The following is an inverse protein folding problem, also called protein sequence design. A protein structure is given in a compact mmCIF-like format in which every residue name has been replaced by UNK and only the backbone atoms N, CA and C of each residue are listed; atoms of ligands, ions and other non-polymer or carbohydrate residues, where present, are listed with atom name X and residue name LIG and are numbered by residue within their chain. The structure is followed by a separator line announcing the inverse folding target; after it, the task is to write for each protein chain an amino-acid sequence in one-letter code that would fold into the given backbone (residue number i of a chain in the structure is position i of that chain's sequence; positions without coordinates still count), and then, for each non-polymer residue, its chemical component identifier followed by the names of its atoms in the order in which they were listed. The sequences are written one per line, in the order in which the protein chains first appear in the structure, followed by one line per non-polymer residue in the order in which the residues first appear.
data_IF_694605899812
#
_entry.id   IF_694605899812
#
_cell.length_a   1.000
_cell.length_b   1.000
_cell.length_c   1.000
_cell.angle_alpha   90.00
_cell.angle_beta   90.00
_cell.angle_gamma   90.00
#
_symmetry.space_group_name_H-M   'P 1'
#
loop_
_entity.id
_entity.type
_entity.pdbx_description
1 polymer ?
#
# COMPACT_ATOMS: atom_id res chain seq x y z
N UNK A 1 -4.50 9.53 -14.92
CA UNK A 1 -5.90 10.35 -14.41
C UNK A 1 -5.04 11.22 -13.13
N UNK A 2 -4.45 12.81 -13.25
CA UNK A 2 -3.87 13.18 -12.18
C UNK A 2 -5.11 13.38 -10.99
N UNK A 3 -4.53 12.70 -9.61
CA UNK A 3 -5.62 12.66 -8.78
C UNK A 3 -6.03 14.32 -8.03
N UNK A 4 -4.98 14.87 -8.36
CA UNK A 4 -4.95 16.46 -7.61
C UNK A 4 -6.11 17.28 -8.47
N UNK A 5 -5.94 17.10 -9.79
CA UNK A 5 -7.21 17.85 -10.48
C UNK A 5 -8.54 17.24 -10.74
N UNK A 6 -8.61 16.25 -9.99
CA UNK A 6 -9.88 15.61 -9.81
C UNK A 6 -10.45 15.82 -8.34
N UNK A 7 -9.55 16.25 -7.25
CA UNK A 7 -10.16 16.42 -6.21
C UNK A 7 -10.12 17.93 -6.28
N UNK A 8 -10.19 18.48 -6.78
CA UNK A 8 -9.94 20.34 -6.92
C UNK A 8 -11.43 20.60 -7.45
N UNK A 9 -11.89 19.49 -8.69
CA UNK A 9 -13.03 19.69 -8.95
C UNK A 9 -14.28 19.04 -8.19
N UNK A 10 -14.09 17.93 -7.76
CA UNK A 10 -14.86 17.72 -6.79
C UNK A 10 -15.37 18.71 -5.45
N UNK A 11 -14.21 19.40 -5.08
CA UNK A 11 -14.18 20.98 -4.21
C UNK A 11 -14.94 21.93 -4.67
N UNK A 12 -15.11 22.17 -5.96
CA UNK A 12 -15.49 23.40 -6.38
C UNK A 12 -17.13 22.71 -6.57
N UNK A 13 -17.19 21.61 -7.48
CA UNK A 13 -18.55 21.37 -7.59
C UNK A 13 -19.48 21.29 -5.99
N UNK A 14 -18.91 20.56 -5.43
CA UNK A 14 -19.83 20.69 -4.17
C UNK A 14 -19.94 21.55 -3.15
N UNK A 15 -18.94 22.61 -3.03
CA UNK A 15 -18.63 23.90 -2.63
C UNK A 15 -19.92 24.77 -3.13
N UNK A 16 -20.05 24.69 -4.46
CA UNK A 16 -21.25 25.57 -4.94
C UNK A 16 -22.55 24.94 -4.69
N UNK A 17 -23.02 23.36 -4.96
CA UNK A 17 -24.05 22.88 -4.51
C UNK A 17 -24.37 23.22 -3.25
N UNK A 18 -23.68 23.26 -2.61
CA UNK A 18 -23.64 23.40 -0.97
C UNK A 18 -24.11 24.48 -0.73
N UNK A 19 -23.77 25.47 -1.25
CA UNK A 19 -23.82 26.83 -1.19
C UNK A 19 -25.46 27.38 -1.43
N UNK A 20 -25.40 26.74 -2.65
CA UNK A 20 -27.14 26.62 -3.26
C UNK A 20 -27.77 26.06 -2.34
N UNK A 21 -27.80 25.01 -1.73
CA UNK A 21 -28.50 24.18 -1.05
C UNK A 21 -28.98 25.07 0.32
N UNK A 22 -27.90 26.05 0.91
CA UNK A 22 -28.03 26.65 1.70
C UNK A 22 -28.86 28.30 1.74
N UNK A 23 -28.67 28.41 0.16
CA UNK A 23 -29.57 29.66 -0.27
C UNK A 23 -31.08 29.16 -0.20
N UNK A 24 -31.17 28.12 -0.96
CA UNK A 24 -32.28 27.30 -0.99
C UNK A 24 -33.07 27.53 0.59
N UNK A 25 -32.70 26.50 1.30
CA UNK A 25 -33.30 26.81 2.46
C UNK A 25 -33.56 27.80 3.36
N UNK A 26 -32.64 29.34 3.03
CA UNK A 26 -32.80 29.69 4.19
C UNK A 26 -33.75 30.35 2.83
N UNK A 27 -34.33 30.50 2.04
CA UNK A 27 -35.61 30.86 0.99
C UNK A 27 -36.88 30.82 1.33
N UNK A 28 -36.93 28.99 1.90
CA UNK A 28 -37.95 28.14 1.90
C UNK A 28 -37.95 28.48 3.75
N UNK A 29 -36.89 28.59 4.23
CA UNK A 29 -37.65 28.61 5.30
C UNK A 29 -38.12 30.16 6.18
N UNK A 30 -37.21 31.30 5.45
CA UNK A 30 -36.92 32.62 5.32
C UNK A 30 -38.14 33.21 4.99
N UNK A 31 -38.05 33.04 3.93
CA UNK A 31 -38.71 33.94 2.17
C UNK A 31 -37.25 34.80 2.08
N UNK A 32 -35.74 34.99 2.44
CA UNK A 32 -35.00 36.04 2.78
C UNK A 32 -33.80 35.56 1.80
N UNK A 33 -34.18 35.97 0.66
CA UNK A 33 -33.21 35.71 -0.48
C UNK A 33 -31.75 36.04 -0.41
N UNK A 34 -30.73 35.03 -0.26
CA UNK A 34 -29.13 35.39 -0.36
C UNK A 34 -28.57 35.22 -1.65
N UNK A 35 -27.84 35.94 -2.05
CA UNK A 35 -27.28 35.65 -3.41
C UNK A 35 -25.48 35.23 -3.21
N UNK A 36 -25.23 34.40 -4.26
CA UNK A 36 -23.85 33.12 -4.48
C UNK A 36 -22.91 34.37 -4.69
N UNK A 37 -21.44 34.52 -4.03
CA UNK A 37 -20.86 35.44 -4.97
C UNK A 37 -19.64 34.43 -5.33
N UNK A 38 -20.02 34.06 -6.45
CA UNK A 38 -18.96 33.40 -6.95
C UNK A 38 -17.81 33.52 -7.28
N UNK A 39 -17.51 35.03 -6.90
CA UNK A 39 -16.25 35.62 -7.36
C UNK A 39 -14.85 35.58 -6.28
N UNK A 40 -15.85 35.20 -4.71
CA UNK A 40 -15.29 35.12 -3.50
C UNK A 40 -14.74 33.58 -3.42
N UNK A 41 -15.08 32.75 -4.24
CA UNK A 41 -14.68 31.57 -4.37
C UNK A 41 -13.09 30.53 -4.05
N UNK A 42 -12.90 30.28 -3.35
CA UNK A 42 -11.14 29.68 -2.91
C UNK A 42 -11.21 28.80 -2.52
N UNK A 43 -10.30 27.89 -3.15
CA UNK A 43 -9.80 26.88 -2.53
C UNK A 43 -8.71 26.86 -1.69
N UNK A 44 -8.69 26.61 -0.54
CA UNK A 44 -7.73 26.89 0.46
C UNK A 44 -8.30 25.96 1.84
N UNK A 45 -7.47 26.24 2.79
CA UNK A 45 -7.51 25.31 4.35
C UNK A 45 -8.81 26.27 4.73
N UNK A 46 -10.03 25.39 5.39
CA UNK A 46 -10.90 26.61 5.49
C UNK A 46 -10.63 27.18 6.79
N UNK A 47 -11.01 28.72 6.94
CA UNK A 47 -10.60 29.91 7.66
C UNK A 47 -11.78 30.13 7.65
N UNK A 48 -12.58 30.76 9.40
CA UNK A 48 -13.73 31.32 8.93
C UNK A 48 -13.40 32.81 9.59
N UNK A 49 -13.69 34.04 9.16
CA UNK A 49 -13.67 35.56 9.52
C UNK A 49 -14.62 35.71 10.92
N UNK A 50 -15.56 34.89 10.97
CA UNK A 50 -16.69 34.47 11.48
C UNK A 50 -16.72 34.21 12.86
N UNK A 51 -17.12 34.81 14.27
CA UNK A 51 -17.26 33.89 15.47
C UNK A 51 -18.11 32.69 15.58
N UNK A 52 -19.11 32.29 14.47
CA UNK A 52 -19.53 30.86 14.96
C UNK A 52 -19.23 30.19 13.39
N UNK A 53 -19.10 29.05 13.87
CA UNK A 53 -19.19 28.12 12.67
C UNK A 53 -19.78 26.82 13.23
N UNK A 54 -20.59 26.32 12.09
CA UNK A 54 -21.39 24.90 12.02
C UNK A 54 -21.16 24.04 11.29
N UNK A 55 -20.82 23.05 11.26
CA UNK A 55 -20.62 22.23 10.82
C UNK A 55 -21.04 20.33 10.90
N UNK A 56 -21.35 19.46 9.67
CA UNK A 56 -21.80 18.35 9.77
C UNK A 56 -20.68 17.55 9.14
N UNK A 57 -19.64 16.56 10.03
CA UNK A 57 -19.23 15.74 9.09
C UNK A 57 -19.71 14.17 8.84
N UNK A 58 -19.21 13.99 7.60
CA UNK A 58 -19.92 12.79 7.25
C UNK A 58 -18.36 11.71 6.26
N UNK A 59 -18.43 9.99 6.78
CA UNK A 59 -17.39 9.48 6.68
C UNK A 59 -18.48 8.25 5.37
N UNK A 60 -17.57 7.40 5.16
CA UNK A 60 -17.36 6.12 3.97
C UNK A 60 -16.20 6.16 3.21
N UNK A 61 -16.90 5.65 1.94
CA UNK A 61 -15.43 5.75 1.06
C UNK A 61 -14.66 6.96 0.93
N UNK A 62 -14.99 7.87 1.03
CA UNK A 62 -14.52 9.53 1.48
C UNK A 62 -14.81 9.93 3.09
N UNK A 63 -14.15 11.32 3.19
CA UNK A 63 -14.01 12.04 4.56
C UNK A 63 -14.66 13.26 3.83
N UNK A 64 -14.93 14.43 5.17
CA UNK A 64 -15.50 15.71 5.08
C UNK A 64 -15.90 16.14 5.88
N UNK A 65 -16.42 17.40 5.44
CA UNK A 65 -16.91 18.33 6.00
C UNK A 65 -17.75 19.34 5.29
N UNK A 66 -19.00 19.75 5.89
CA UNK A 66 -19.82 20.65 5.14
C UNK A 66 -19.76 21.69 6.48
N UNK A 67 -19.28 22.92 5.69
CA UNK A 67 -19.06 23.87 6.46
C UNK A 67 -19.51 24.95 6.86
N UNK A 68 -19.94 25.76 7.46
CA UNK A 68 -21.02 26.91 7.49
C UNK A 68 -20.48 28.23 8.79
N UNK A 69 -19.76 29.20 7.88
CA UNK A 69 -19.31 30.32 9.32
C UNK A 69 -20.41 31.56 8.91
N UNK A 70 -20.85 32.06 10.00
CA UNK A 70 -21.46 33.40 10.20
C UNK A 70 -21.39 34.12 11.66
N UNK A 71 -21.48 35.39 11.79
CA UNK A 71 -21.73 36.17 13.01
C UNK A 71 -22.85 35.69 13.69
N UNK A 72 -22.47 35.56 14.99
CA UNK A 72 -23.71 35.23 16.09
C UNK A 72 -24.87 36.29 15.73
N UNK A 73 -24.42 37.70 15.86
CA UNK A 73 -25.59 38.60 15.15
C UNK A 73 -26.47 38.52 14.12
N UNK A 74 -25.74 37.86 13.05
CA UNK A 74 -26.74 37.71 12.11
C UNK A 74 -27.20 36.55 12.27
N UNK A 75 -26.93 35.14 12.94
CA UNK A 75 -27.88 34.23 13.78
C UNK A 75 -28.79 34.32 14.23
N UNK A 76 -28.72 35.24 15.51
CA UNK A 76 -30.16 35.82 15.93
C UNK A 76 -30.90 36.97 15.24
N UNK A 77 -30.67 37.34 13.92
CA UNK A 77 -31.33 38.04 13.00
C UNK A 77 -32.36 37.22 12.16
N UNK A 78 -31.46 36.00 11.81
CA UNK A 78 -32.24 35.11 10.88
C UNK A 78 -33.42 34.47 11.99
N UNK A 79 -33.11 34.47 13.03
CA UNK A 79 -34.35 33.86 14.12
C UNK A 79 -34.93 35.16 14.72
N UNK A 80 -35.52 36.47 14.12
CA UNK A 80 -35.93 36.79 14.59
C UNK A 80 -36.06 37.25 16.05
N UNK A 81 -35.33 36.90 16.79
CA UNK A 81 -34.70 37.45 18.39
C UNK A 81 -34.22 38.11 18.77
N UNK A 82 -33.38 38.74 17.43
CA UNK A 82 -32.37 39.90 17.50
C UNK A 82 -32.87 41.66 17.56
N UNK A 83 -32.94 42.04 18.84
CA UNK A 83 -32.98 43.68 19.07
C UNK A 83 -32.02 44.32 18.43
N UNK A 84 -32.05 45.17 17.90
CA UNK A 84 -30.99 46.52 17.89
C UNK A 84 -30.64 47.01 19.36
N UNK A 85 -29.15 46.70 19.63
CA UNK A 85 -28.53 46.88 21.12
C UNK A 85 -28.53 46.15 22.05
N UNK A 86 -28.91 44.95 21.80
CA UNK A 86 -28.52 43.66 22.89
C UNK A 86 -27.37 43.65 23.28
N UNK A 87 -27.15 43.59 24.38
CA UNK A 87 -25.82 42.87 25.11
C UNK A 87 -25.68 41.71 24.68
N UNK A 88 -23.96 41.67 24.65
CA UNK A 88 -23.41 40.15 24.36
C UNK A 88 -23.72 39.48 25.44
N UNK A 89 -24.19 39.52 26.53
CA UNK A 89 -24.95 38.49 27.58
C UNK A 89 -25.99 37.80 27.15
N UNK A 90 -26.79 39.02 26.97
CA UNK A 90 -28.05 38.16 26.17
C UNK A 90 -28.01 37.67 25.07
N UNK A 91 -27.13 37.98 24.12
CA UNK A 91 -26.76 37.34 22.87
C UNK A 91 -26.20 35.46 23.40
N UNK A 92 -25.63 35.35 24.27
CA UNK A 92 -25.21 34.41 24.63
C UNK A 92 -26.46 33.64 25.40
N UNK A 93 -26.89 34.17 25.88
CA UNK A 93 -28.48 33.63 26.33
C UNK A 93 -29.07 32.42 25.56
N UNK A 94 -29.11 33.78 24.36
CA UNK A 94 -30.09 33.01 23.06
C UNK A 94 -28.96 31.74 22.33
N UNK A 95 -28.14 31.74 22.51
CA UNK A 95 -27.54 30.78 21.83
C UNK A 95 -28.04 29.61 21.33
N UNK A 96 -29.27 28.60 22.22
CA UNK A 96 -29.84 27.75 21.81
C UNK A 96 -30.59 27.84 20.82
N UNK A 97 -31.83 28.70 20.76
CA UNK A 97 -32.33 29.04 19.84
C UNK A 97 -31.98 29.61 18.57
N UNK A 98 -31.11 30.20 18.33
CA UNK A 98 -30.36 30.55 17.11
C UNK A 98 -29.19 29.33 16.45
N UNK A 99 -28.74 28.91 17.90
CA UNK A 99 -28.05 27.12 17.48
C UNK A 99 -28.51 26.31 16.66
N UNK A 100 -29.69 26.35 17.59
CA UNK A 100 -31.13 25.22 17.18
C UNK A 100 -31.07 25.44 15.43
N UNK A 101 -31.64 26.40 15.31
CA UNK A 101 -32.09 26.84 13.83
C UNK A 101 -30.88 26.71 12.92
N UNK A 102 -29.58 27.06 13.08
CA UNK A 102 -28.30 27.00 11.87
C UNK A 102 -28.29 25.31 12.19
N UNK A 103 -28.50 24.39 13.38
CA UNK A 103 -28.17 23.00 12.94
C UNK A 103 -29.10 22.66 12.05
N UNK A 104 -30.48 23.23 11.66
CA UNK A 104 -31.87 22.37 11.28
C UNK A 104 -31.67 22.97 9.52
N UNK A 105 -30.94 24.32 9.53
CA UNK A 105 -30.50 24.57 8.18
C UNK A 105 -29.24 24.10 7.89
N UNK A 106 -28.50 23.86 8.77
CA UNK A 106 -27.04 22.61 7.89
C UNK A 106 -27.73 21.04 7.38
N UNK A 107 -28.43 20.47 8.70
CA UNK A 107 -28.88 19.67 8.45
C UNK A 107 -29.97 19.51 6.65
N UNK A 108 -30.74 20.34 6.47
CA UNK A 108 -31.62 20.01 5.96
C UNK A 108 -30.35 20.71 4.32
N UNK A 109 -29.73 21.75 4.30
CA UNK A 109 -28.64 21.75 2.98
C UNK A 109 -27.34 20.75 2.67
N UNK A 110 -27.20 19.57 3.84
CA UNK A 110 -26.51 19.14 3.74
C UNK A 110 -27.23 18.15 3.00
N UNK A 111 -28.48 17.48 3.31
CA UNK A 111 -29.27 16.98 2.69
C UNK A 111 -29.80 16.63 1.65
N UNK A 112 -30.15 17.83 1.34
CA UNK A 112 -29.87 18.73 -0.71
C UNK A 112 -28.82 18.13 -0.90
N UNK A 113 -27.35 18.27 -0.12
CA UNK A 113 -26.25 18.14 -0.96
C UNK A 113 -25.79 16.50 -1.49
N UNK A 114 -25.72 16.30 -0.13
CA UNK A 114 -25.01 14.76 -0.15
C UNK A 114 -25.65 13.58 -1.07
N UNK A 115 -26.23 13.91 -2.02
CA UNK A 115 -26.67 13.04 -2.65
C UNK A 115 -26.04 13.02 -3.84
N UNK A 116 -25.17 14.15 -4.47
CA UNK A 116 -24.13 13.92 -5.52
C UNK A 116 -23.31 13.40 -5.24
N UNK A 117 -23.13 13.20 -3.92
CA UNK A 117 -21.61 12.87 -3.58
C UNK A 117 -21.52 11.66 -3.51
N UNK A 118 -22.63 11.30 -3.13
CA UNK A 118 -23.43 9.65 -2.50
C UNK A 118 -23.36 8.70 -4.02
N UNK A 119 -23.78 10.06 -5.13
CA UNK A 119 -23.66 9.43 -6.66
C UNK A 119 -22.26 8.72 -7.26
N UNK A 120 -21.08 9.55 -6.52
CA UNK A 120 -20.07 9.20 -7.19
C UNK A 120 -19.16 8.44 -6.19
N UNK A 121 -19.38 8.13 -4.66
CA UNK A 121 -18.51 7.51 -4.11
C UNK A 121 -19.41 6.64 -3.60
N UNK A 122 -20.62 6.58 -3.44
CA UNK A 122 -21.38 5.38 -2.76
C UNK A 122 -22.26 5.96 -1.32
N UNK A 123 -22.66 4.80 -0.30
CA UNK A 123 -23.68 5.23 0.23
C UNK A 123 -22.51 6.05 1.33
N UNK A 124 -23.21 7.53 2.09
CA UNK A 124 -22.34 8.10 2.93
C UNK A 124 -22.98 7.90 3.81
N UNK A 125 -22.22 8.18 5.47
CA UNK A 125 -23.26 8.67 6.68
C UNK A 125 -22.56 9.63 7.22
N UNK A 126 -23.40 10.71 7.64
CA UNK A 126 -23.37 12.08 7.84
C UNK A 126 -23.69 12.04 9.61
N UNK A 127 -22.69 12.82 10.31
CA UNK A 127 -23.19 12.92 11.94
C UNK A 127 -24.49 14.15 11.71
N UNK A 128 -24.61 14.45 13.25
CA UNK A 128 -25.47 15.73 13.86
C UNK A 128 -24.96 16.64 13.36
N UNK A 129 -25.46 17.59 13.31
CA UNK A 129 -24.84 19.02 12.99
C UNK A 129 -24.11 19.59 14.50
N UNK A 130 -22.72 20.47 14.94
CA UNK A 130 -22.43 20.95 15.67
C UNK A 130 -22.40 22.48 15.13
N UNK A 131 -22.12 22.97 16.31
CA UNK A 131 -21.89 24.52 16.68
C UNK A 131 -21.07 24.93 17.14
N UNK A 132 -20.31 25.77 16.95
CA UNK A 132 -18.98 26.64 17.42
C UNK A 132 -19.07 27.81 17.61
N UNK A 133 -18.60 28.47 19.10
CA UNK A 133 -19.17 29.96 19.06
C UNK A 133 -17.42 30.16 19.38
N UNK A 134 -16.82 31.05 18.71
CA UNK A 134 -15.68 31.78 18.98
C UNK A 134 -14.65 30.82 17.98
N UNK A 135 -13.36 31.29 18.01
CA UNK A 135 -12.41 31.11 17.02
C UNK A 135 -12.34 29.34 17.12
N UNK A 136 -12.01 29.03 15.76
CA UNK A 136 -11.79 27.03 15.66
C UNK A 136 -10.74 26.91 14.82
N UNK A 137 -9.72 26.18 15.12
CA UNK A 137 -8.46 25.78 14.92
C UNK A 137 -9.22 24.54 14.00
N UNK A 138 -8.72 24.44 12.63
CA UNK A 138 -9.24 23.26 12.05
C UNK A 138 -7.98 22.86 11.26
N UNK A 139 -7.93 21.22 11.11
CA UNK A 139 -6.79 20.72 10.64
C UNK A 139 -6.58 21.09 9.22
N UNK A 140 -5.42 20.91 8.58
CA UNK A 140 -4.78 21.44 7.04
C UNK A 140 -5.31 20.62 6.27
N UNK A 141 -7.04 20.68 5.61
CA UNK A 141 -7.49 19.30 4.50
C UNK A 141 -7.57 21.00 3.88
N UNK A 142 -7.67 20.43 2.51
CA UNK A 142 -8.00 21.46 1.26
C UNK A 142 -9.65 21.53 1.36
N UNK A 143 -10.00 23.06 1.26
CA UNK A 143 -11.79 23.29 1.39
C UNK A 143 -11.70 24.35 0.33
N UNK A 144 -13.13 24.10 -0.28
CA UNK A 144 -13.57 25.00 -1.37
C UNK A 144 -14.43 26.01 -0.55
N UNK A 145 -14.18 27.17 -0.40
CA UNK A 145 -14.91 28.78 0.27
C UNK A 145 -15.55 29.23 -0.52
N UNK A 146 -16.76 29.91 0.12
CA UNK A 146 -17.91 30.52 -1.16
C UNK A 146 -18.68 31.47 -0.24
N UNK A 147 -18.64 32.72 -0.13
CA UNK A 147 -19.33 33.58 0.34
C UNK A 147 -20.88 33.31 -0.67
N UNK A 148 -22.19 33.92 -0.08
CA UNK A 148 -23.66 33.86 0.14
C UNK A 148 -23.58 35.00 0.66
N UNK A 149 -24.44 36.08 0.42
CA UNK A 149 -24.60 37.49 0.93
C UNK A 149 -26.12 37.97 0.96
N UNK A 150 -26.56 38.56 1.49
CA UNK A 150 -28.14 39.00 1.70
C UNK A 150 -27.36 40.81 2.27
N UNK A 151 -28.46 41.51 2.34
CA UNK A 151 -28.95 42.93 3.34
C UNK A 151 -29.00 42.54 4.67
N UNK A 152 -28.83 41.49 5.25
CA UNK A 152 -28.82 40.94 6.49
C UNK A 152 -27.12 40.56 7.26
N UNK A 153 -26.63 40.67 6.27
CA UNK A 153 -25.21 39.99 5.99
C UNK A 153 -24.39 39.29 5.57
N UNK A 154 -23.31 38.50 5.83
CA UNK A 154 -22.65 37.23 4.81
C UNK A 154 -22.19 35.74 5.66
N UNK A 155 -22.74 34.89 4.82
CA UNK A 155 -22.61 33.55 5.23
C UNK A 155 -21.36 33.18 4.01
N UNK A 156 -20.16 32.03 5.40
CA UNK A 156 -19.27 31.65 4.27
C UNK A 156 -19.44 29.84 4.39
N UNK A 157 -19.81 29.39 2.96
CA UNK A 157 -20.10 27.69 2.51
C UNK A 157 -18.86 27.37 2.45
N UNK A 158 -18.23 26.19 3.31
CA UNK A 158 -17.22 25.72 3.00
C UNK A 158 -17.28 24.05 2.67
N UNK A 159 -16.46 23.02 1.93
CA UNK A 159 -16.83 21.90 2.04
C UNK A 159 -14.96 21.38 1.97
N UNK A 160 -15.24 20.69 2.88
CA UNK A 160 -13.63 19.72 2.85
C UNK A 160 -13.80 18.34 2.12
N UNK A 161 -12.68 17.96 1.84
CA UNK A 161 -12.61 16.60 1.48
C UNK A 161 -11.91 15.75 1.46
N UNK A 162 -11.24 14.79 2.25
CA UNK A 162 -10.36 13.86 2.53
C UNK A 162 -10.39 12.77 1.82
N UNK A 163 -9.50 12.85 0.71
CA UNK A 163 -9.47 11.56 -0.21
C UNK A 163 -7.98 10.36 0.28
N UNK A 164 -7.81 10.60 1.52
CA UNK A 164 -6.76 9.54 1.41
C UNK A 164 -6.91 8.13 1.89
N UNK A 165 -7.96 7.50 1.99
CA UNK A 165 -8.77 6.26 1.97
C UNK A 165 -8.33 5.72 0.73
N UNK A 166 -8.99 6.48 -0.27
CA UNK A 166 -9.14 6.31 -1.24
C UNK A 166 -8.02 5.69 -2.01
N UNK A 167 -7.27 6.78 -1.90
CA UNK A 167 -5.63 6.66 -2.38
C UNK A 167 -4.37 5.48 -1.69
N UNK A 168 -5.04 5.45 -0.30
CA UNK A 168 -4.34 3.98 0.27
C UNK A 168 -4.76 2.75 -0.50
N UNK A 169 -6.28 2.99 -0.56
CA UNK A 169 -6.68 1.66 -1.19
C UNK A 169 -6.80 1.53 -3.00
N UNK A 170 -6.51 2.23 -3.50
CA UNK A 170 -6.18 2.16 -4.60
C UNK A 170 -4.51 1.71 -4.88
N UNK A 171 -3.35 2.02 -4.20
CA UNK A 171 -2.42 2.11 -3.70
C UNK A 171 -2.32 0.42 -3.51
N UNK A 172 -2.89 0.14 -2.41
CA UNK A 172 -2.84 -1.14 -1.98
C UNK A 172 -3.11 -2.38 -3.28
N UNK A 173 -4.24 -1.69 -4.09
CA UNK A 173 -4.35 -2.99 -5.52
C UNK A 173 -3.34 -2.72 -6.20
N UNK A 174 -2.84 -1.49 -6.63
CA UNK A 174 -1.74 -1.92 -7.53
C UNK A 174 -0.44 -2.58 -6.90
N UNK A 175 -0.07 -2.37 -5.28
CA UNK A 175 0.80 -3.39 -5.06
C UNK A 175 0.73 -5.16 -5.11
N UNK A 176 -0.73 -5.11 -4.42
CA UNK A 176 -1.33 -6.28 -5.10
C UNK A 176 -0.97 -7.12 -6.76
N UNK A 177 -1.52 -6.39 -7.66
CA UNK A 177 -1.26 -6.87 -8.92
C UNK A 177 -0.03 -6.56 -9.64
N UNK A 178 0.61 -5.46 -8.65
CA UNK A 178 2.13 -5.93 -9.27
C UNK A 178 2.81 -7.30 -8.56
N UNK A 179 2.72 -7.51 -7.55
CA UNK A 179 2.81 -8.60 -6.28
C UNK A 179 3.04 -10.55 -7.54
N UNK A 180 1.21 -10.41 -7.62
CA UNK A 180 1.21 -11.50 -8.36
C UNK A 180 1.47 -11.64 -9.64
N UNK A 181 1.83 -10.11 -10.79
CA UNK A 181 2.65 -10.23 -11.38
C UNK A 181 4.29 -11.21 -11.54
N UNK A 182 4.64 -10.52 -10.19
CA UNK A 182 5.79 -10.96 -10.21
C UNK A 182 6.43 -12.43 -9.74
N UNK A 183 4.80 -12.92 -9.03
CA UNK A 183 4.98 -14.03 -8.34
C UNK A 183 4.49 -15.26 -9.95
N UNK A 184 3.49 -14.78 -10.43
CA UNK A 184 3.27 -15.12 -11.83
C UNK A 184 4.41 -15.29 -12.75
N UNK A 185 5.77 -14.33 -13.10
CA UNK A 185 6.74 -14.27 -13.75
C UNK A 185 8.08 -15.33 -12.82
N UNK A 186 7.80 -15.10 -11.45
CA UNK A 186 8.94 -16.42 -10.81
C UNK A 186 8.39 -17.65 -10.93
N UNK A 187 7.06 -18.11 -11.23
CA UNK A 187 6.98 -19.57 -11.39
C UNK A 187 6.88 -19.60 -12.79
N UNK A 188 7.16 -18.94 -13.98
CA UNK A 188 7.04 -19.35 -15.37
C UNK A 188 8.90 -18.86 -15.25
N UNK A 189 9.79 -18.44 -14.54
CA UNK A 189 10.91 -18.38 -14.92
C UNK A 189 11.49 -19.89 -14.16
N UNK A 190 11.00 -20.66 -13.16
CA UNK A 190 11.24 -21.51 -12.26
C UNK A 190 10.91 -22.37 -13.47
N UNK A 191 9.58 -22.63 -13.94
CA UNK A 191 9.66 -24.00 -14.94
C UNK A 191 10.50 -23.55 -16.27
N UNK A 192 10.92 -22.36 -16.80
CA UNK A 192 11.91 -22.23 -17.72
C UNK A 192 13.01 -22.52 -17.56
N UNK A 193 13.61 -22.43 -15.74
CA UNK A 193 14.59 -23.04 -15.89
C UNK A 193 14.45 -24.86 -15.40
N UNK A 194 13.60 -25.39 -14.89
CA UNK A 194 13.71 -26.31 -14.44
C UNK A 194 13.18 -27.05 -16.48
N UNK A 195 12.99 -26.47 -17.23
CA UNK A 195 12.51 -27.22 -18.94
C UNK A 195 14.13 -26.82 -19.24
N UNK A 196 15.31 -25.45 -19.30
CA UNK A 196 16.60 -25.83 -19.71
C UNK A 196 17.43 -26.81 -18.28
N UNK A 197 16.72 -26.96 -17.42
CA UNK A 197 18.02 -27.80 -16.81
C UNK A 197 17.90 -29.10 -17.23
N UNK A 198 16.52 -29.44 -17.89
CA UNK A 198 16.41 -31.24 -18.80
C UNK A 198 16.98 -31.19 -20.01
N UNK A 199 17.85 -29.96 -20.56
CA UNK A 199 18.23 -30.54 -21.63
C UNK A 199 19.85 -30.70 -21.56
N UNK A 200 20.17 -30.96 -20.57
CA UNK A 200 21.55 -30.81 -19.77
C UNK A 200 21.93 -32.12 -19.22
N UNK A 201 23.34 -32.45 -19.27
CA UNK A 201 23.28 -33.72 -18.70
C UNK A 201 23.94 -33.81 -17.25
N UNK A 202 23.44 -32.56 -16.68
CA UNK A 202 23.31 -32.43 -15.12
C UNK A 202 22.23 -32.20 -14.50
N UNK A 203 22.92 -32.66 -13.07
CA UNK A 203 21.75 -32.46 -11.49
C UNK A 203 22.59 -31.43 -10.96
N UNK A 204 21.36 -30.72 -10.38
CA UNK A 204 21.47 -29.72 -9.19
C UNK A 204 20.60 -29.70 -7.97
N UNK A 205 22.06 -30.50 -7.01
CA UNK A 205 21.91 -31.14 -5.46
C UNK A 205 21.87 -30.02 -4.34
N UNK A 206 20.84 -29.46 -3.66
CA UNK A 206 21.60 -29.34 -2.79
C UNK A 206 22.20 -29.95 -1.30
N UNK A 207 23.58 -29.57 -0.81
CA UNK A 207 23.97 -30.23 0.18
C UNK A 207 23.96 -29.35 1.49
N UNK A 208 24.17 -30.04 2.31
CA UNK A 208 24.14 -29.29 3.75
C UNK A 208 25.73 -28.93 3.86
N UNK A 209 26.11 -28.12 4.78
CA UNK A 209 27.64 -27.41 5.24
C UNK A 209 28.22 -28.98 5.54
N UNK A 210 27.46 -29.97 6.35
CA UNK A 210 28.19 -31.55 6.23
C UNK A 210 28.32 -32.65 5.50
N UNK A 211 28.36 -32.00 3.82
CA UNK A 211 27.77 -32.57 2.66
C UNK A 211 27.05 -33.99 2.39
N UNK A 212 25.92 -33.62 3.11
CA UNK A 212 24.53 -34.33 3.29
C UNK A 212 23.57 -33.57 1.95
N UNK A 213 23.02 -34.56 1.12
CA UNK A 213 21.84 -34.03 0.25
C UNK A 213 20.54 -34.08 1.17
N UNK A 214 19.96 -32.49 0.93
CA UNK A 214 19.02 -31.86 1.14
C UNK A 214 17.98 -32.22 -0.19
N UNK A 215 16.74 -31.86 0.52
CA UNK A 215 15.20 -32.06 0.16
C UNK A 215 15.54 -30.54 -1.38
N UNK A 216 14.86 -31.22 -2.56
CA UNK A 216 14.93 -30.15 -3.55
C UNK A 216 15.94 -30.25 -4.66
N UNK A 217 16.17 -31.56 -5.35
CA UNK A 217 16.72 -31.95 -6.42
C UNK A 217 16.18 -31.55 -7.68
N UNK A 218 16.48 -30.93 -8.97
CA UNK A 218 16.28 -30.31 -10.17
C UNK A 218 15.99 -31.58 -11.16
N UNK A 219 16.91 -32.63 -10.95
CA UNK A 219 16.36 -34.07 -12.12
C UNK A 219 17.41 -35.20 -11.34
N UNK A 220 17.14 -36.22 -11.65
CA UNK A 220 17.40 -37.31 -10.76
C UNK A 220 19.12 -37.80 -10.70
N UNK A 221 19.25 -37.31 -9.50
CA UNK A 221 20.78 -37.49 -9.59
C UNK A 221 21.88 -38.43 -9.63
N UNK A 222 20.96 -39.46 -8.86
CA UNK A 222 21.02 -41.10 -9.23
C UNK A 222 21.01 -41.12 -10.49
N UNK A 223 20.65 -41.00 -11.26
CA UNK A 223 20.80 -41.42 -12.85
C UNK A 223 21.83 -41.01 -13.12
N UNK A 224 22.17 -39.86 -13.21
CA UNK A 224 23.15 -38.95 -13.60
C UNK A 224 24.88 -39.76 -13.12
N UNK A 225 24.81 -40.68 -11.84
CA UNK A 225 25.89 -40.95 -11.33
C UNK A 225 25.85 -42.12 -10.90
N UNK A 226 25.08 -42.96 -12.12
CA UNK A 226 24.60 -43.62 -12.80
C UNK A 226 24.30 -45.21 -11.02
N UNK A 227 23.26 -44.58 -10.83
CA UNK A 227 22.66 -45.69 -9.50
C UNK A 227 21.02 -45.29 -10.14
N UNK A 228 20.42 -46.55 -9.37
CA UNK A 228 19.01 -46.58 -9.52
C UNK A 228 18.03 -45.34 -9.28
N UNK A 229 17.29 -44.68 -10.47
CA UNK A 229 16.95 -43.63 -10.22
C UNK A 229 15.58 -43.38 -9.30
N UNK A 230 15.14 -44.32 -9.02
CA UNK A 230 14.07 -44.58 -7.35
C UNK A 230 14.83 -44.73 -6.61
N UNK A 231 16.35 -44.26 -5.94
CA UNK A 231 17.12 -44.82 -5.02
C UNK A 231 16.80 -43.26 -4.54
N UNK A 232 16.23 -42.88 -3.48
CA UNK A 232 16.05 -41.81 -2.28
C UNK A 232 17.39 -41.72 -1.75
N UNK A 233 17.97 -40.01 -2.63
CA UNK A 233 19.23 -39.48 -2.29
C UNK A 233 19.08 -38.72 -1.05
N UNK A 234 17.92 -38.33 -0.36
CA UNK A 234 18.12 -37.35 0.73
C UNK A 234 18.81 -37.58 2.01
N UNK A 235 19.57 -37.07 2.40
CA UNK A 235 20.28 -37.68 3.96
C UNK A 235 21.31 -38.17 3.19
N UNK A 236 21.62 -38.15 2.16
CA UNK A 236 23.41 -39.80 1.68
C UNK A 236 23.92 -38.24 1.53
N UNK A 237 25.62 -38.79 2.17
CA UNK A 237 27.10 -38.06 1.88
C UNK A 237 27.62 -38.14 0.13
N UNK A 238 27.52 -36.70 -0.37
CA UNK A 238 27.75 -37.13 -1.47
C UNK A 238 28.88 -37.30 -2.01
N UNK A 239 30.08 -37.97 -1.10
CA UNK A 239 30.55 -38.97 -1.79
C UNK A 239 30.06 -40.16 -1.68
N UNK A 240 28.87 -40.68 -1.35
CA UNK A 240 28.24 -41.87 -1.28
C UNK A 240 27.43 -42.00 -2.36
N UNK A 241 26.92 -41.03 -2.52
CA UNK A 241 26.12 -40.89 -4.18
C UNK A 241 26.70 -41.39 -5.21
N UNK A 242 28.36 -40.22 -4.97
CA UNK A 242 28.76 -39.88 -6.45
C UNK A 242 29.69 -41.62 -6.37
N UNK A 243 29.60 -42.46 -5.82
CA UNK A 243 30.50 -43.60 -5.61
C UNK A 243 31.79 -43.47 -6.03
N UNK A 244 32.87 -42.89 -5.57
CA UNK A 244 33.81 -42.35 -5.87
C UNK A 244 34.94 -43.40 -4.84
N UNK A 245 36.57 -43.55 -5.99
CA UNK A 245 37.50 -43.99 -5.80
C UNK A 245 37.75 -43.40 -4.16
N UNK A 246 39.05 -44.48 -3.17
CA UNK A 246 39.53 -44.05 -2.36
C UNK A 246 40.01 -42.56 -2.43
N UNK A 247 41.16 -42.60 -3.38
CA UNK A 247 41.53 -41.26 -3.69
C UNK A 247 40.96 -39.98 -3.85
N UNK A 248 39.72 -39.94 -4.72
CA UNK A 248 38.97 -38.76 -4.92
C UNK A 248 37.87 -38.89 -3.83
N UNK A 249 37.42 -39.63 -3.18
CA UNK A 249 36.53 -39.66 -2.21
C UNK A 249 37.32 -38.45 -0.73
N UNK A 250 38.48 -39.19 -0.49
CA UNK A 250 39.57 -38.16 0.10
C UNK A 250 40.02 -36.71 -0.46
N UNK A 251 40.10 -36.38 -1.83
CA UNK A 251 40.04 -35.32 -2.16
C UNK A 251 38.66 -34.21 -1.93
N UNK A 252 37.89 -34.83 -2.14
CA UNK A 252 35.77 -34.41 -2.09
C UNK A 252 35.88 -33.86 -0.74
N UNK A 253 36.34 -34.96 0.29
CA UNK A 253 36.07 -34.34 1.97
C UNK A 253 37.05 -33.86 2.17
N UNK A 254 38.57 -33.26 1.93
CA UNK A 254 38.84 -32.14 2.11
C UNK A 254 38.40 -31.17 1.61
N UNK A 255 37.59 -30.87 0.32
CA UNK A 255 36.82 -30.00 -0.30
C UNK A 255 35.81 -29.55 0.96
N UNK A 256 35.36 -30.52 1.32
CA UNK A 256 34.28 -30.13 2.10
C UNK A 256 34.40 -29.84 3.99
N UNK A 257 35.60 -29.99 3.97
CA UNK A 257 36.05 -29.96 5.35
C UNK A 257 36.62 -28.22 5.33
N UNK A 258 37.08 -27.88 4.02
CA UNK A 258 37.51 -26.54 3.90
C UNK A 258 36.17 -25.60 3.98
N UNK A 259 35.43 -25.84 3.08
CA UNK A 259 34.38 -24.84 3.21
C UNK A 259 33.71 -25.07 4.41
N UNK A 260 33.16 -26.38 5.48
CA UNK A 260 32.76 -25.91 6.40
C UNK A 260 33.82 -25.13 7.84
N UNK A 261 35.17 -24.72 7.06
CA UNK A 261 36.06 -24.24 8.07
C UNK A 261 35.95 -22.06 7.49
N UNK A 262 34.91 -22.52 6.67
CA UNK A 262 34.87 -20.92 5.95
C UNK A 262 33.68 -20.37 6.80
N UNK A 263 33.73 -19.95 7.86
CA UNK A 263 32.59 -19.46 9.31
C UNK A 263 32.56 -18.38 9.66
N UNK A 264 33.83 -17.51 8.50
CA UNK A 264 33.82 -15.90 8.99
C UNK A 264 34.57 -14.88 7.95
N UNK A 265 35.15 -15.47 6.84
CA UNK A 265 35.39 -14.87 5.75
C UNK A 265 34.45 -13.80 4.99
N UNK A 266 34.78 -12.60 4.71
CA UNK A 266 34.28 -11.71 3.44
C UNK A 266 34.06 -12.74 2.16
N UNK A 267 32.88 -13.38 2.04
CA UNK A 267 32.16 -14.09 0.89
C UNK A 267 32.50 -13.93 -0.30
N UNK A 268 33.24 -12.85 -0.90
CA UNK A 268 33.14 -12.49 -2.30
C UNK A 268 34.10 -13.27 -3.46
N UNK A 269 35.15 -14.03 -2.35
CA UNK A 269 35.66 -14.84 -3.33
C UNK A 269 36.02 -16.45 -2.25
N UNK A 270 35.54 -17.31 -2.31
CA UNK A 270 35.82 -18.81 -1.94
C UNK A 270 36.78 -18.86 -3.12
N UNK A 271 37.96 -19.68 -2.61
CA UNK A 271 38.98 -20.28 -3.79
C UNK A 271 38.57 -21.21 -3.28
N UNK A 272 37.14 -21.99 -4.16
CA UNK A 272 36.55 -23.51 -4.40
C UNK A 272 38.07 -23.89 -5.30
N UNK A 273 38.39 -25.19 -4.74
CA UNK A 273 39.50 -25.81 -5.38
C UNK A 273 39.43 -25.85 -6.95
N UNK A 274 40.09 -25.57 -7.98
CA UNK A 274 40.22 -25.77 -9.63
C UNK A 274 40.06 -27.44 -9.90
N UNK A 275 40.19 -28.26 -9.11
CA UNK A 275 40.16 -29.83 -8.97
C UNK A 275 38.53 -29.99 -9.06
N UNK A 276 37.72 -30.17 -10.12
CA UNK A 276 36.23 -30.02 -9.70
C UNK A 276 35.95 -31.59 -10.46
N UNK A 277 36.72 -32.25 -10.98
CA UNK A 277 36.57 -33.71 -11.86
C UNK A 277 36.90 -34.74 -10.64
N UNK A 278 36.02 -35.44 -11.28
CA UNK A 278 35.83 -37.03 -10.09
C UNK A 278 35.36 -37.96 -11.02
N UNK A 279 36.26 -39.47 -10.87
CA UNK A 279 36.04 -40.32 -11.54
C UNK A 279 35.13 -41.06 -10.27
N UNK A 280 33.73 -42.00 -10.20
CA UNK A 280 33.31 -42.63 -9.69
C UNK A 280 33.84 -44.35 -9.83
N UNK A 281 33.64 -45.24 -9.28
CA UNK A 281 34.25 -46.63 -9.21
C UNK A 281 33.38 -46.90 -10.49
N UNK A 282 32.79 -46.83 -11.44
CA UNK A 282 31.79 -47.18 -12.31
C UNK A 282 32.34 -46.62 -13.60
N UNK A 283 33.97 -45.60 -13.39
CA UNK A 283 34.11 -44.72 -14.51
C UNK A 283 34.05 -43.84 -15.41
N UNK A 284 32.68 -43.54 -14.70
CA UNK A 284 32.14 -42.18 -15.07
C UNK A 284 32.91 -40.57 -14.83
N UNK A 285 33.26 -39.71 -15.47
CA UNK A 285 33.80 -38.59 -14.99
C UNK A 285 32.96 -38.05 -14.80
N UNK A 286 32.80 -36.80 -13.69
CA UNK A 286 31.88 -35.97 -13.41
C UNK A 286 32.65 -34.10 -13.13
N UNK A 287 32.16 -33.20 -13.60
CA UNK A 287 32.56 -32.15 -13.07
C UNK A 287 31.44 -31.08 -12.25
N UNK A 288 32.17 -31.00 -10.89
CA UNK A 288 30.85 -30.37 -9.63
C UNK A 288 31.40 -28.79 -9.46
N UNK A 289 30.56 -28.04 -9.98
CA UNK A 289 30.36 -26.82 -9.26
C UNK A 289 29.88 -26.94 -8.51
N UNK A 290 30.02 -25.74 -7.43
CA UNK A 290 29.71 -25.24 -6.56
C UNK A 290 29.40 -23.72 -5.66
N UNK A 291 28.26 -23.89 -5.21
CA UNK A 291 27.38 -22.35 -5.39
C UNK A 291 26.93 -22.28 -3.89
N UNK A 292 27.93 -21.91 -3.19
CA UNK A 292 27.41 -21.17 -1.97
C UNK A 292 25.92 -20.41 -1.92
N UNK A 293 24.82 -20.96 -1.27
CA UNK A 293 23.75 -20.30 -0.66
C UNK A 293 24.01 -19.83 0.86
N UNK A 294 24.25 -18.49 0.74
CA UNK A 294 24.17 -17.94 2.19
C UNK A 294 22.90 -17.12 2.77
N UNK A 295 22.53 -17.55 4.00
CA UNK A 295 21.56 -16.94 4.75
C UNK A 295 22.24 -15.19 5.15
N UNK A 296 21.15 -14.79 4.96
CA UNK A 296 21.69 -12.91 4.58
C UNK A 296 21.81 -12.03 6.23
N UNK A 297 20.51 -12.82 6.99
CA UNK A 297 20.37 -12.79 8.40
C UNK A 297 21.23 -12.66 9.43
N UNK A 298 22.37 -14.55 9.12
CA UNK A 298 23.00 -14.84 9.79
C UNK A 298 24.52 -14.72 9.50
N UNK A 299 24.59 -14.65 8.16
CA UNK A 299 25.84 -13.98 7.37
C UNK A 299 26.61 -15.84 7.18
N UNK A 300 25.98 -16.78 7.65
CA UNK A 300 26.31 -18.17 7.40
C UNK A 300 25.98 -19.08 6.18
N UNK A 301 27.06 -19.54 5.95
CA UNK A 301 26.82 -20.75 4.71
C UNK A 301 25.04 -21.80 5.48
N UNK A 302 24.05 -21.09 4.40
CA UNK A 302 22.92 -22.16 4.83
C UNK A 302 23.37 -23.73 4.18
N UNK A 303 23.41 -23.66 2.80
CA UNK A 303 23.59 -24.67 2.20
C UNK A 303 24.64 -24.60 0.69
N UNK A 304 25.06 -25.51 0.04
CA UNK A 304 25.94 -25.93 -1.24
C UNK A 304 25.06 -26.09 -2.08
N UNK A 305 24.57 -25.21 -3.56
CA UNK A 305 24.19 -25.98 -4.01
C UNK A 305 25.09 -26.58 -5.02
N UNK A 306 25.23 -27.47 -5.76
CA UNK A 306 26.19 -28.54 -6.19
C UNK A 306 25.15 -28.96 -7.67
N UNK A 307 25.99 -28.45 -8.72
CA UNK A 307 26.03 -28.88 -10.33
C UNK A 307 27.13 -29.56 -10.54
N UNK A 308 26.38 -30.81 -10.50
CA UNK A 308 26.92 -32.24 -11.24
C UNK A 308 27.31 -32.46 -12.88
N UNK A 309 27.61 -32.19 -13.47
CA UNK A 309 27.82 -32.53 -15.18
C UNK A 309 28.51 -34.13 -15.75
N UNK A 310 27.71 -35.00 -16.14
CA UNK A 310 28.45 -35.98 -16.64
C UNK A 310 29.32 -35.53 -17.82
N UNK A 311 30.46 -36.39 -17.55
CA UNK A 311 31.37 -36.14 -19.31
C UNK A 311 31.79 -37.19 -19.86
N UNK A 312 31.36 -37.90 -19.07
CA UNK A 312 31.84 -39.64 -19.79
C UNK A 312 31.50 -40.14 -21.41
N UNK A 313 30.23 -38.99 -21.89
CA UNK A 313 29.60 -39.22 -23.05
C UNK A 313 30.56 -37.84 -23.96
N UNK A 314 31.19 -37.20 -23.98
CA UNK A 314 31.58 -36.52 -24.04
C UNK A 314 33.20 -36.78 -24.70
N UNK A 315 33.30 -37.62 -23.62
CA UNK A 315 35.07 -37.81 -24.15
C UNK A 315 35.16 -39.76 -24.96
N UNK A 316 34.35 -39.51 -25.62
CA UNK A 316 34.53 -40.74 -26.64
C UNK A 316 35.15 -40.71 -27.82
N UNK A 317 35.03 -39.01 -28.18
CA UNK A 317 35.54 -38.40 -29.85
C UNK A 317 36.76 -37.80 -29.35
N UNK A 318 37.77 -38.24 -28.97
CA UNK A 318 39.39 -37.88 -28.95
C UNK A 318 39.99 -38.88 -28.82
#
# INVERSE_FOLDING_TARGET
MNIDNTQNAYIDTNTLIFAKSVIYTLEDMLGIPFVLNKTSFRETVFSSPFDMVAYIHFTGAIQGDYLLGLDEVLAAKLTEVYEEGISKNVLIEMRDDYGGFIKELLNIAVGLSIPELEHNFGDLTHASGIVIYGELDLPDVTSGNVLIESDLGKILCGFSLNLAQVKIGRTLEKILRALEKITDDAKTARKTVKTVLRLFNSASIAVSPEGKILSGCSHSPASIVGLDPEKDIVGMDLTTLLNLNTSDSHKLNHVLQYIQKIDSFSLKEIPIPEETQFTNKQGKVFKLDWIPVIDDENKRLEKLLVIMENLSETCLDQ
#
